data_IF_204160670792
#
_entry.id   IF_204160670792
#
_cell.length_a   1.000
_cell.length_b   1.000
_cell.length_c   1.000
_cell.angle_alpha   90.00
_cell.angle_beta   90.00
_cell.angle_gamma   90.00
#
_symmetry.space_group_name_H-M   'P 1'
#
loop_
_entity.id
_entity.type
_entity.pdbx_description
1 polymer ?
#
# COMPACT_ATOMS: atom_id res chain seq x y z
N UNK A 1 -12.30 -26.74 59.25
CA UNK A 1 -12.22 -25.69 58.20
C UNK A 1 -10.71 -26.02 58.29
N UNK A 2 -10.39 -26.12 57.09
CA UNK A 2 -8.90 -26.22 56.59
C UNK A 2 -8.07 -24.53 56.84
N UNK A 3 -7.14 -25.11 56.84
CA UNK A 3 -5.56 -23.55 57.36
C UNK A 3 -4.62 -23.61 56.27
N UNK A 4 -3.86 -22.51 56.09
CA UNK A 4 -2.92 -22.91 55.24
C UNK A 4 -2.02 -23.38 55.92
N UNK A 5 -1.84 -23.30 57.11
CA UNK A 5 -0.90 -23.79 58.01
C UNK A 5 -0.78 -25.35 57.60
N UNK A 6 -2.48 -25.97 57.82
CA UNK A 6 -2.89 -27.19 57.59
C UNK A 6 -2.50 -27.95 56.13
N UNK A 7 -2.36 -27.38 55.19
CA UNK A 7 -2.56 -27.48 53.66
C UNK A 7 -0.79 -27.75 53.26
N UNK A 8 -0.12 -27.03 53.79
CA UNK A 8 1.73 -26.81 54.03
C UNK A 8 2.04 -28.03 54.24
N UNK A 9 1.58 -28.24 55.85
CA UNK A 9 2.16 -29.30 56.39
C UNK A 9 1.46 -30.76 56.17
N UNK A 10 0.52 -30.88 55.02
CA UNK A 10 0.31 -31.91 54.75
C UNK A 10 1.20 -32.64 53.47
N UNK A 11 1.69 -33.76 54.01
CA UNK A 11 2.47 -34.74 53.37
C UNK A 11 1.99 -35.88 51.96
N UNK A 12 2.42 -35.91 51.23
CA UNK A 12 1.90 -37.15 50.34
C UNK A 12 2.18 -38.09 50.75
N UNK A 13 1.30 -39.35 50.52
CA UNK A 13 0.78 -40.50 50.98
C UNK A 13 1.04 -41.46 49.81
N UNK A 14 0.98 -43.48 49.90
CA UNK A 14 1.24 -43.70 49.08
C UNK A 14 0.29 -43.78 48.09
N UNK A 15 -1.45 -43.19 48.61
CA UNK A 15 -2.12 -43.24 47.74
C UNK A 15 -2.76 -42.19 47.67
N UNK A 16 -3.28 -41.49 46.89
CA UNK A 16 -4.06 -40.28 46.86
C UNK A 16 -5.09 -40.20 48.04
N UNK A 17 -5.18 -38.89 49.05
CA UNK A 17 -6.01 -38.82 49.53
C UNK A 17 -6.62 -37.23 49.49
N UNK A 18 -7.70 -37.01 50.17
CA UNK A 18 -8.26 -35.58 50.59
C UNK A 18 -8.60 -35.22 52.09
N UNK A 19 -8.40 -33.50 52.06
CA UNK A 19 -8.70 -33.44 53.56
C UNK A 19 -9.83 -32.19 53.09
N UNK A 20 -10.97 -32.46 53.89
CA UNK A 20 -12.44 -31.05 53.50
C UNK A 20 -12.36 -29.96 53.77
N UNK A 21 -12.49 -29.26 53.14
CA UNK A 21 -12.93 -27.52 54.23
C UNK A 21 -14.23 -27.52 54.38
N UNK A 22 -15.01 -26.76 53.71
CA UNK A 22 -16.54 -26.23 54.62
C UNK A 22 -17.21 -26.59 52.80
N UNK A 23 -18.39 -26.44 53.05
CA UNK A 23 -19.17 -26.47 51.50
C UNK A 23 -18.80 -27.70 50.11
N UNK A 24 -18.37 -28.78 50.97
CA UNK A 24 -17.58 -29.37 49.75
C UNK A 24 -16.54 -29.14 48.92
N UNK A 25 -16.23 -28.23 49.30
CA UNK A 25 -14.46 -27.76 49.17
C UNK A 25 -13.22 -28.99 49.84
N UNK A 26 -12.35 -29.55 49.39
CA UNK A 26 -11.32 -29.97 49.45
C UNK A 26 -10.08 -30.19 48.84
N UNK A 27 -9.20 -29.93 49.94
CA UNK A 27 -7.72 -30.15 48.79
C UNK A 27 -7.51 -32.00 48.79
N UNK A 28 -6.82 -32.01 47.32
CA UNK A 28 -6.78 -33.60 47.02
C UNK A 28 -5.19 -33.67 47.11
N UNK A 29 -3.94 -34.64 47.70
CA UNK A 29 -2.69 -34.39 47.66
C UNK A 29 -2.59 -36.12 46.91
N UNK A 30 -1.56 -35.17 45.83
CA UNK A 30 -1.10 -36.87 44.98
C UNK A 30 0.09 -37.48 45.64
N UNK A 31 0.34 -38.70 45.65
CA UNK A 31 1.80 -39.18 45.85
C UNK A 31 3.36 -38.63 45.79
N UNK A 32 2.87 -38.16 44.68
CA UNK A 32 3.95 -37.26 43.72
C UNK A 32 3.92 -35.94 44.61
N UNK A 33 3.47 -35.47 45.69
CA UNK A 33 3.05 -34.03 46.61
C UNK A 33 2.34 -33.02 46.00
N UNK A 34 1.98 -33.01 44.96
CA UNK A 34 1.28 -32.23 43.80
C UNK A 34 0.01 -32.07 44.98
N UNK A 35 -0.86 -30.52 45.24
CA UNK A 35 -2.19 -30.41 45.88
C UNK A 35 -3.50 -29.56 44.85
N UNK A 36 -4.15 -30.71 44.74
CA UNK A 36 -5.21 -29.61 43.92
C UNK A 36 -6.60 -29.32 44.87
N UNK A 37 -7.20 -27.89 44.35
CA UNK A 37 -8.22 -27.65 44.76
C UNK A 37 -9.28 -28.45 43.86
N UNK A 38 -10.36 -29.10 44.88
CA UNK A 38 -11.62 -29.87 44.21
C UNK A 38 -12.80 -29.54 45.33
N UNK A 39 -14.20 -29.32 44.51
CA UNK A 39 -15.70 -29.10 44.54
C UNK A 39 -16.42 -30.19 44.21
N UNK A 40 -16.70 -31.11 45.57
CA UNK A 40 -17.62 -31.80 45.51
C UNK A 40 -19.40 -31.64 45.53
N UNK A 41 -20.01 -31.40 44.66
CA UNK A 41 -21.39 -31.18 44.40
C UNK A 41 -22.41 -32.51 44.05
N UNK A 42 -23.81 -32.06 44.81
CA UNK A 42 -24.63 -33.20 43.99
C UNK A 42 -25.38 -32.64 42.75
N UNK A 43 -25.37 -33.39 41.62
CA UNK A 43 -26.26 -32.95 40.17
C UNK A 43 -27.12 -34.07 40.02
N UNK A 44 -28.37 -34.02 39.75
CA UNK A 44 -29.20 -34.42 39.75
C UNK A 44 -29.10 -36.56 39.65
N UNK A 45 -28.70 -35.96 41.52
CA UNK A 45 -29.08 -37.18 42.78
C UNK A 45 -27.84 -37.84 42.01
N UNK A 46 -26.49 -37.37 41.37
CA UNK A 46 -25.29 -38.12 41.49
C UNK A 46 -24.30 -36.84 41.87
N UNK A 47 -23.17 -37.74 42.72
CA UNK A 47 -21.80 -36.69 43.06
C UNK A 47 -21.10 -36.46 42.28
N UNK A 48 -20.97 -35.05 41.71
CA UNK A 48 -19.63 -34.83 40.80
C UNK A 48 -18.69 -34.25 41.75
N UNK A 49 -17.89 -34.47 40.61
CA UNK A 49 -16.12 -33.25 41.49
C UNK A 49 -15.53 -32.54 40.71
N UNK A 50 -15.83 -30.88 40.69
CA UNK A 50 -14.66 -30.35 39.89
C UNK A 50 -13.52 -30.30 40.63
N UNK A 51 -12.57 -29.80 39.19
CA UNK A 51 -10.87 -28.92 39.55
C UNK A 51 -11.63 -27.24 39.39
N UNK A 52 -10.79 -27.06 41.04
CA UNK A 52 -11.14 -25.14 40.86
C UNK A 52 -9.16 -25.19 40.85
N UNK A 53 -8.30 -25.99 41.06
CA UNK A 53 -6.81 -25.87 40.32
C UNK A 53 -6.07 -26.19 41.39
N UNK A 54 -4.49 -25.67 40.99
CA UNK A 54 -3.12 -26.01 41.84
C UNK A 54 -2.79 -25.14 42.89
N UNK A 55 -2.87 -26.04 44.37
CA UNK A 55 -2.26 -25.64 45.25
C UNK A 55 -0.63 -24.96 45.28
N UNK A 56 0.00 -24.26 45.30
CA UNK A 56 -0.55 -22.60 45.85
C UNK A 56 -0.69 -21.67 45.02
N UNK A 57 -0.54 -22.38 43.60
CA UNK A 57 -0.81 -21.01 42.51
C UNK A 57 -2.58 -20.38 42.93
N UNK A 58 -3.20 -21.76 43.09
CA UNK A 58 -4.35 -20.98 43.99
C UNK A 58 -4.87 -21.32 45.44
N UNK A 59 -4.59 -19.64 46.11
CA UNK A 59 -4.46 -19.62 47.80
C UNK A 59 -6.17 -20.23 48.22
N UNK A 60 -6.30 -20.90 49.61
CA UNK A 60 -7.03 -21.17 50.41
C UNK A 60 -8.60 -20.22 49.93
N UNK A 61 -8.20 -18.87 50.36
CA UNK A 61 -9.21 -17.64 49.87
C UNK A 61 -10.00 -18.06 47.96
N UNK A 62 -9.40 -18.22 47.86
CA UNK A 62 -9.92 -18.19 45.97
C UNK A 62 -10.08 -19.44 45.63
N UNK A 63 -9.73 -20.20 46.39
CA UNK A 63 -10.25 -21.72 46.35
C UNK A 63 -11.97 -21.56 46.27
N UNK A 64 -12.07 -21.00 48.19
CA UNK A 64 -13.08 -21.22 48.77
C UNK A 64 -14.40 -19.73 47.65
N UNK A 65 -13.71 -18.52 46.81
CA UNK A 65 -14.27 -17.86 46.03
C UNK A 65 -14.61 -18.66 45.16
N UNK A 66 -13.70 -19.52 44.64
CA UNK A 66 -14.42 -20.34 43.08
C UNK A 66 -15.39 -21.41 43.56
N UNK A 67 -15.07 -21.66 44.90
CA UNK A 67 -16.03 -23.19 45.23
C UNK A 67 -17.90 -22.47 45.53
N UNK A 68 -17.73 -20.95 45.97
CA UNK A 68 -18.81 -20.29 46.30
C UNK A 68 -19.26 -20.05 44.54
N UNK A 69 -18.85 -19.64 43.37
CA UNK A 69 -19.07 -19.29 42.21
C UNK A 69 -19.57 -20.65 41.70
N UNK A 70 -19.15 -21.64 41.35
CA UNK A 70 -19.82 -23.00 41.31
C UNK A 70 -20.77 -23.21 41.82
N UNK A 71 -20.73 -23.23 43.03
CA UNK A 71 -22.12 -23.51 44.34
C UNK A 71 -23.31 -22.20 43.60
N UNK A 72 -23.19 -21.35 43.27
CA UNK A 72 -24.39 -20.64 42.95
C UNK A 72 -24.60 -21.20 41.13
N UNK A 73 -23.85 -21.19 40.42
CA UNK A 73 -24.15 -22.45 39.61
C UNK A 73 -25.23 -23.57 39.50
N UNK A 74 -24.29 -24.38 40.29
CA UNK A 74 -25.56 -25.29 41.09
C UNK A 74 -27.31 -25.15 41.27
N UNK A 75 -26.88 -23.95 42.34
CA UNK A 75 -28.30 -23.66 42.59
C UNK A 75 -28.92 -23.39 41.53
N UNK A 76 -28.34 -22.09 40.72
CA UNK A 76 -29.06 -21.93 39.48
C UNK A 76 -29.46 -23.19 38.05
N UNK A 77 -29.53 -24.19 38.39
CA UNK A 77 -29.65 -25.23 37.53
C UNK A 77 -28.14 -25.58 36.42
N UNK A 78 -27.38 -24.75 36.38
CA UNK A 78 -26.10 -25.23 35.56
C UNK A 78 -24.89 -26.02 36.44
N UNK A 79 -24.67 -27.17 35.30
CA UNK A 79 -23.59 -27.90 36.09
C UNK A 79 -22.25 -27.14 35.84
N UNK A 80 -21.60 -27.20 37.13
CA UNK A 80 -20.37 -25.66 36.38
C UNK A 80 -19.26 -26.66 35.58
N UNK A 81 -19.26 -28.10 35.78
CA UNK A 81 -18.49 -29.17 34.81
C UNK A 81 -18.69 -28.73 33.37
N UNK A 82 -19.55 -29.18 33.11
CA UNK A 82 -19.93 -28.54 31.73
C UNK A 82 -19.67 -28.02 31.42
N UNK A 83 -20.62 -26.55 31.69
CA UNK A 83 -20.21 -25.10 31.68
C UNK A 83 -18.77 -24.90 31.26
N UNK A 84 -17.63 -25.56 31.87
CA UNK A 84 -16.41 -24.91 32.24
C UNK A 84 -15.48 -25.46 30.87
N UNK A 85 -16.59 -26.52 30.35
CA UNK A 85 -16.23 -27.78 29.43
C UNK A 85 -16.63 -27.01 27.99
N UNK A 86 -17.92 -26.57 28.00
CA UNK A 86 -18.63 -25.64 26.80
C UNK A 86 -17.57 -24.08 26.90
N UNK A 87 -16.90 -23.14 27.99
CA UNK A 87 -16.49 -22.68 27.88
C UNK A 87 -15.06 -22.48 27.26
N UNK A 88 -14.39 -23.47 27.47
CA UNK A 88 -13.26 -24.19 27.22
C UNK A 88 -13.26 -24.59 25.60
N UNK A 89 -14.29 -25.48 25.33
CA UNK A 89 -14.53 -25.24 24.01
C UNK A 89 -14.65 -24.42 22.95
N UNK A 90 -15.79 -23.24 23.48
CA UNK A 90 -16.20 -22.21 22.49
C UNK A 90 -15.11 -21.65 22.54
N UNK A 91 -13.58 -20.99 23.55
CA UNK A 91 -12.50 -20.38 23.13
C UNK A 91 -11.65 -21.01 22.46
N UNK A 92 -11.53 -22.31 22.31
CA UNK A 92 -10.88 -23.08 20.97
C UNK A 92 -11.63 -22.57 20.00
N UNK A 93 -12.57 -22.98 19.64
CA UNK A 93 -13.65 -22.83 18.54
C UNK A 93 -13.59 -21.33 18.00
N UNK A 94 -13.73 -20.14 18.76
CA UNK A 94 -13.29 -19.50 18.34
C UNK A 94 -11.35 -18.97 18.49
N UNK A 95 -10.89 -19.42 18.59
CA UNK A 95 -9.09 -19.81 18.23
C UNK A 95 -8.90 -19.93 16.81
N UNK A 96 -9.45 -21.17 16.94
CA UNK A 96 -9.01 -21.84 15.50
C UNK A 96 -10.34 -21.72 14.09
N UNK A 97 -11.07 -21.14 14.74
CA UNK A 97 -12.16 -20.09 13.30
C UNK A 97 -11.44 -18.61 13.13
N UNK A 98 -10.46 -18.15 13.82
CA UNK A 98 -9.78 -16.61 13.22
C UNK A 98 -9.42 -16.42 12.14
N UNK A 99 -10.40 -15.21 11.59
CA UNK A 99 -10.07 -14.97 9.99
C UNK A 99 -8.58 -14.20 9.99
N UNK A 100 -7.53 -14.49 10.00
CA UNK A 100 -6.30 -14.02 10.29
C UNK A 100 -6.09 -12.50 9.20
N UNK A 101 -5.79 -11.38 9.33
CA UNK A 101 -5.84 -10.27 8.57
C UNK A 101 -4.90 -10.52 7.28
N UNK A 102 -3.99 -11.49 7.61
CA UNK A 102 -2.88 -11.79 6.32
C UNK A 102 -3.72 -12.49 5.72
N UNK A 103 -4.70 -13.26 5.52
CA UNK A 103 -5.06 -13.93 5.11
C UNK A 103 -5.67 -13.29 4.05
N UNK A 104 -6.62 -12.38 4.40
CA UNK A 104 -8.11 -11.39 4.13
C UNK A 104 -6.83 -10.53 3.09
N UNK A 105 -5.81 -9.92 3.29
CA UNK A 105 -4.83 -9.44 2.34
C UNK A 105 -4.26 -9.96 0.78
N UNK A 106 -4.05 -11.10 1.44
CA UNK A 106 -3.84 -12.17 0.42
C UNK A 106 -5.25 -12.35 -0.26
N UNK A 107 -6.16 -12.73 -0.17
CA UNK A 107 -7.37 -12.89 -0.78
C UNK A 107 -7.71 -11.23 -1.80
N UNK A 108 -7.68 -10.59 -0.95
CA UNK A 108 -7.59 -8.91 -1.33
C UNK A 108 -7.02 -8.98 -2.94
N UNK A 109 -5.49 -8.48 -1.84
CA UNK A 109 -4.90 -8.64 -3.30
C UNK A 109 -5.10 -9.33 -4.59
N UNK A 110 -5.34 -10.83 -4.31
CA UNK A 110 -5.76 -11.68 -5.81
C UNK A 110 -7.21 -11.35 -6.38
N UNK A 111 -8.28 -10.63 -5.99
CA UNK A 111 -9.72 -10.72 -6.45
C UNK A 111 -9.61 -9.24 -6.46
N UNK A 112 -9.13 -8.18 -5.30
CA UNK A 112 -9.37 -6.64 -6.11
C UNK A 112 -7.99 -6.14 -6.90
N UNK A 113 -6.98 -6.42 -6.63
CA UNK A 113 -5.62 -5.85 -7.38
C UNK A 113 -5.10 -6.37 -8.53
N UNK A 114 -5.53 -7.29 -9.18
CA UNK A 114 -4.88 -7.55 -10.45
C UNK A 114 -5.73 -7.23 -11.37
N UNK A 115 -6.28 -5.90 -11.13
CA UNK A 115 -6.51 -5.01 -12.60
C UNK A 115 -6.10 -3.41 -12.43
N UNK A 116 -5.45 -3.81 -11.32
CA UNK A 116 -4.22 -2.24 -11.08
C UNK A 116 -3.14 -2.60 -11.37
N UNK A 117 -2.67 -1.47 -11.40
CA UNK A 117 -0.88 -1.70 -11.92
C UNK A 117 -0.46 -2.01 -11.38
N UNK A 118 1.00 -3.02 -11.90
CA UNK A 118 1.88 -3.89 -11.30
C UNK A 118 2.90 -2.91 -9.50
N UNK A 119 2.97 -1.79 -10.57
CA UNK A 119 3.81 -1.01 -9.56
C UNK A 119 2.58 -0.86 -8.69
N UNK A 120 1.11 -0.80 -8.74
CA UNK A 120 0.32 -0.90 -7.41
C UNK A 120 0.27 -1.78 -6.82
N UNK A 121 0.59 -2.95 -6.95
CA UNK A 121 0.06 -4.31 -6.64
C UNK A 121 1.71 -4.56 -5.91
N UNK A 122 2.55 -4.12 -5.90
CA UNK A 122 3.92 -3.84 -5.49
C UNK A 122 4.09 -3.36 -4.47
N UNK A 123 3.87 -2.13 -4.83
CA UNK A 123 3.88 -1.30 -3.62
C UNK A 123 2.33 -1.51 -2.20
N UNK A 124 1.80 -1.81 -2.88
CA UNK A 124 0.61 -3.10 -1.89
C UNK A 124 1.37 -3.81 -1.13
N UNK A 125 1.98 -4.81 -1.73
CA UNK A 125 2.94 -5.92 -1.04
C UNK A 125 3.81 -5.39 -0.30
N UNK A 126 4.59 -4.43 -0.61
CA UNK A 126 5.73 -3.69 0.27
C UNK A 126 5.75 -2.85 1.33
N UNK A 127 4.72 -2.82 1.12
CA UNK A 127 3.60 -1.87 2.77
C UNK A 127 3.21 -2.91 3.51
N UNK A 128 2.79 -4.00 2.90
CA UNK A 128 2.72 -5.71 3.92
C UNK A 128 3.64 -5.54 4.69
N UNK A 129 4.56 -6.14 3.65
CA UNK A 129 5.76 -7.01 4.08
C UNK A 129 6.21 -6.35 5.20
N UNK A 130 6.61 -4.50 4.95
CA UNK A 130 7.39 -3.91 5.24
C UNK A 130 7.01 -3.39 6.99
N UNK A 131 5.70 -3.27 6.79
CA UNK A 131 4.91 -2.47 8.19
C UNK A 131 3.67 -3.30 8.43
N UNK A 132 2.82 -3.14 7.56
CA UNK A 132 1.24 -3.55 8.33
C UNK A 132 1.52 -4.92 8.79
N UNK A 133 1.62 -5.77 8.12
CA UNK A 133 1.81 -7.34 8.82
C UNK A 133 2.50 -7.88 10.08
N UNK A 134 3.77 -7.08 10.23
CA UNK A 134 4.51 -6.37 11.43
C UNK A 134 3.39 -6.66 13.20
N UNK A 135 2.66 -6.12 12.86
CA UNK A 135 1.95 -5.50 13.86
C UNK A 135 0.46 -5.84 13.65
N UNK A 136 -0.07 -6.20 12.49
CA UNK A 136 -1.52 -7.02 12.59
C UNK A 136 -1.62 -8.09 12.09
N UNK A 137 -0.78 -8.61 11.36
CA UNK A 137 -0.79 -9.82 10.18
C UNK A 137 -1.53 -11.12 10.88
N UNK A 138 -1.41 -11.42 12.42
CA UNK A 138 -1.57 -12.48 13.08
C UNK A 138 -2.72 -12.21 13.98
N UNK A 139 -3.41 -10.83 13.45
CA UNK A 139 -4.35 -10.25 14.94
C UNK A 139 -5.72 -11.51 13.95
N UNK A 140 -7.06 -11.29 14.58
CA UNK A 140 -8.12 -11.27 14.04
C UNK A 140 -8.33 -10.22 13.37
N UNK A 141 -9.34 -10.20 11.90
CA UNK A 141 -9.27 -9.24 11.07
C UNK A 141 -10.21 -8.39 12.14
N UNK A 142 -11.63 -8.60 12.99
CA UNK A 142 -12.34 -8.30 13.79
C UNK A 142 -11.50 -7.74 15.05
N UNK A 143 -10.85 -8.45 15.10
CA UNK A 143 -9.68 -7.60 16.60
C UNK A 143 -9.18 -5.84 15.79
N UNK A 144 -8.60 -5.58 14.58
CA UNK A 144 -8.26 -4.82 13.75
C UNK A 144 -8.73 -3.42 14.38
N UNK A 145 -7.79 -2.59 15.51
CA UNK A 145 -8.16 -1.24 16.03
C UNK A 145 -7.76 -0.20 15.51
N UNK A 146 -8.31 0.83 15.90
CA UNK A 146 -8.02 2.10 14.83
C UNK A 146 -6.37 2.61 15.75
N UNK A 147 -5.87 2.01 17.04
CA UNK A 147 -5.00 2.30 17.73
C UNK A 147 -3.90 1.45 16.99
N UNK A 148 -4.78 0.07 16.50
CA UNK A 148 -3.45 -0.33 15.21
C UNK A 148 -2.80 0.32 13.88
N UNK A 149 -4.06 0.70 13.48
CA UNK A 149 -3.90 1.82 12.41
C UNK A 149 -2.94 2.72 12.90
N UNK A 150 -2.85 3.90 13.80
CA UNK A 150 -2.02 4.52 14.31
C UNK A 150 -0.93 4.17 14.27
N UNK A 151 -0.77 2.80 15.33
CA UNK A 151 1.05 2.69 15.45
C UNK A 151 1.38 2.54 14.27
N UNK A 152 0.93 1.50 13.22
CA UNK A 152 1.65 1.06 12.12
C UNK A 152 1.70 2.68 11.12
N UNK A 153 1.13 3.79 11.39
CA UNK A 153 1.23 4.88 10.56
C UNK A 153 2.99 5.55 11.06
N UNK A 154 2.85 5.08 12.44
CA UNK A 154 3.98 5.60 13.38
C UNK A 154 5.15 5.10 13.31
N UNK A 155 4.85 3.82 13.17
CA UNK A 155 5.73 3.48 12.69
C UNK A 155 6.64 3.44 11.48
N UNK A 156 5.95 3.27 10.22
CA UNK A 156 6.22 4.25 8.87
C UNK A 156 6.87 5.24 9.12
N UNK A 157 6.58 6.53 9.54
CA UNK A 157 7.30 7.26 9.38
C UNK A 157 8.72 7.42 10.09
N UNK A 158 8.61 6.56 11.48
CA UNK A 158 10.08 6.44 11.84
C UNK A 158 10.38 5.87 11.32
N UNK A 159 10.37 4.59 10.41
CA UNK A 159 10.99 4.01 9.47
C UNK A 159 11.64 4.39 8.52
N UNK A 160 10.79 5.33 8.03
CA UNK A 160 11.22 6.40 6.55
C UNK A 160 12.27 7.12 7.05
N UNK A 161 11.95 8.30 7.92
CA UNK A 161 13.04 9.17 8.85
C UNK A 161 14.28 8.57 8.94
N UNK A 162 14.21 7.14 9.00
CA UNK A 162 15.73 6.73 9.39
C UNK A 162 16.89 6.53 8.14
N UNK A 163 15.91 6.16 7.19
CA UNK A 163 16.72 5.59 5.51
C UNK A 163 17.10 7.32 5.17
N UNK A 164 18.13 7.54 4.41
CA UNK A 164 18.26 8.83 4.29
C UNK A 164 17.93 9.16 3.11
N UNK A 165 17.63 10.35 2.52
CA UNK A 165 16.74 10.48 0.95
C UNK A 165 15.95 10.14 0.52
N UNK A 166 14.86 9.47 1.70
CA UNK A 166 13.65 9.20 1.43
C UNK A 166 12.26 9.74 1.69
N UNK A 167 12.24 10.87 2.28
CA UNK A 167 11.47 11.34 2.44
C UNK A 167 11.08 11.63 3.99
N UNK A 168 9.68 12.22 4.51
CA UNK A 168 9.62 12.34 5.96
C UNK A 168 8.87 11.33 6.20
N UNK A 169 8.33 10.93 5.52
CA UNK A 169 7.38 9.15 5.55
C UNK A 169 5.84 9.46 5.86
N UNK A 170 5.09 10.55 5.94
CA UNK A 170 3.51 10.65 5.95
C UNK A 170 3.23 10.19 4.84
N UNK A 171 3.68 10.43 3.96
CA UNK A 171 2.89 9.56 2.32
C UNK A 171 2.98 8.54 2.40
N UNK A 172 3.90 7.55 3.02
CA UNK A 172 3.80 6.35 3.02
C UNK A 172 3.31 5.51 4.13
N UNK A 173 3.07 6.66 5.72
CA UNK A 173 1.70 6.27 6.65
C UNK A 173 0.37 6.25 6.22
N UNK A 174 -0.12 7.04 5.15
CA UNK A 174 -1.43 7.62 4.65
C UNK A 174 -1.59 6.75 3.96
N UNK A 175 -0.55 6.30 3.12
CA UNK A 175 -0.71 5.07 2.09
C UNK A 175 -0.78 3.44 2.74
N UNK A 176 -0.31 3.08 3.41
CA UNK A 176 -0.50 2.18 4.68
C UNK A 176 -1.96 2.16 4.99
N UNK A 177 -2.42 3.48 5.84
CA UNK A 177 -3.86 3.48 6.39
C UNK A 177 -4.82 3.03 5.29
N UNK A 178 -4.44 3.53 3.77
CA UNK A 178 -5.62 3.41 2.42
C UNK A 178 -5.05 1.97 2.39
N UNK A 179 -4.36 0.97 2.31
CA UNK A 179 -4.13 -0.07 1.80
C UNK A 179 -5.01 -1.31 3.16
N UNK A 180 -4.69 -0.55 4.11
CA UNK A 180 -5.44 -1.69 5.51
C UNK A 180 -7.22 -1.61 5.18
N UNK A 181 -7.13 0.19 5.13
CA UNK A 181 -8.62 -0.37 4.69
C UNK A 181 -9.24 -0.19 3.67
N UNK A 182 -8.62 -0.71 2.97
CA UNK A 182 -8.82 -1.36 1.43
C UNK A 182 -9.10 -2.89 1.81
N UNK A 183 -8.59 -3.64 2.38
CA UNK A 183 -8.35 -4.56 3.24
C UNK A 183 -9.75 -4.72 4.05
N UNK A 184 -10.07 -3.58 5.26
CA UNK A 184 -11.37 -3.89 6.12
C UNK A 184 -12.28 -3.58 5.40
N UNK A 185 -12.60 -3.16 4.29
CA UNK A 185 -13.40 -2.92 3.05
C UNK A 185 -13.90 -4.05 2.45
N UNK A 186 -12.68 -4.54 2.32
CA UNK A 186 -13.45 -5.87 1.41
C UNK A 186 -13.69 -7.48 2.50
N UNK A 187 -12.94 -7.32 4.05
CA UNK A 187 -13.69 -8.16 5.11
C UNK A 187 -15.16 -7.86 5.42
N UNK A 188 -15.53 -6.49 5.41
CA UNK A 188 -16.84 -5.62 5.80
C UNK A 188 -18.14 -6.80 4.45
N UNK A 189 -17.51 -6.24 3.29
CA UNK A 189 -18.44 -7.01 1.78
C UNK A 189 -18.37 -8.11 2.00
N UNK A 190 -17.35 -8.99 2.74
CA UNK A 190 -17.92 -10.67 2.20
C UNK A 190 -18.03 -11.16 4.26
N UNK A 191 -18.91 -9.95 4.91
CA UNK A 191 -18.99 -10.60 6.09
C UNK A 191 -18.40 -11.04 7.19
N UNK A 192 -16.69 -10.39 7.27
CA UNK A 192 -15.72 -11.03 8.25
C UNK A 192 -15.43 -9.89 9.16
N UNK A 193 -15.83 -8.68 8.71
CA UNK A 193 -16.09 -7.78 10.08
C UNK A 193 -16.68 -6.55 9.45
N UNK A 194 -17.29 -5.85 10.90
CA UNK A 194 -18.42 -5.30 10.97
C UNK A 194 -17.37 -3.40 10.62
N UNK A 195 -16.73 -3.11 10.68
CA UNK A 195 -16.55 -1.63 10.58
C UNK A 195 -14.93 -1.40 10.11
N UNK A 196 -14.49 -0.45 9.31
CA UNK A 196 -13.44 -0.18 9.30
C UNK A 196 -12.77 0.62 9.93
N UNK A 197 -11.47 0.60 11.07
CA UNK A 197 -10.64 1.08 12.03
C UNK A 197 -10.01 2.64 11.46
N UNK A 198 -9.57 2.45 9.96
CA UNK A 198 -9.01 3.64 9.60
C UNK A 198 -10.03 4.75 9.36
N UNK A 199 -10.95 4.80 9.72
CA UNK A 199 -11.77 6.20 9.52
C UNK A 199 -11.24 7.15 10.45
N UNK A 200 -11.18 6.52 11.64
CA UNK A 200 -10.75 7.63 12.91
C UNK A 200 -9.40 8.23 12.65
N UNK A 201 -8.43 7.49 12.49
CA UNK A 201 -7.74 8.04 12.31
C UNK A 201 -7.12 8.39 10.64
N UNK A 202 -8.10 9.30 9.91
CA UNK A 202 -7.70 9.63 8.77
C UNK A 202 -6.74 10.82 8.79
N UNK A 203 -7.09 11.81 9.36
CA UNK A 203 -6.34 13.44 9.44
C UNK A 203 -5.09 13.19 10.96
N UNK A 204 -4.86 12.32 11.49
CA UNK A 204 -4.04 11.97 12.75
C UNK A 204 -2.76 12.67 11.71
N UNK A 205 -2.34 12.42 10.65
CA UNK A 205 -1.14 12.50 9.87
C UNK A 205 -1.60 13.35 8.59
N UNK A 206 -1.19 14.73 8.77
CA UNK A 206 -1.15 15.09 7.52
C UNK A 206 -0.03 15.45 6.80
N UNK A 207 -0.80 15.06 5.39
CA UNK A 207 -0.02 15.33 3.96
C UNK A 207 0.65 16.12 3.95
N UNK A 208 2.21 15.79 3.80
CA UNK A 208 3.18 16.94 3.17
C UNK A 208 2.44 18.12 1.48
N UNK A 209 2.67 19.44 1.80
CA UNK A 209 2.74 20.32 0.64
C UNK A 209 3.05 19.35 -0.35
N UNK A 210 2.05 19.42 -1.65
CA UNK A 210 2.22 18.80 -2.73
C UNK A 210 2.87 20.07 -3.21
N UNK A 211 4.63 19.48 -3.55
CA UNK A 211 5.05 20.41 -4.83
C UNK A 211 4.23 20.25 -6.27
N UNK A 212 3.77 21.14 -7.22
CA UNK A 212 3.24 20.88 -8.34
C UNK A 212 4.70 21.28 -8.96
N UNK A 213 4.13 20.10 -10.38
CA UNK A 213 5.46 20.70 -11.60
C UNK A 213 5.09 22.16 -11.74
N UNK A 214 5.77 22.82 -11.75
CA UNK A 214 5.97 24.82 -12.16
C UNK A 214 6.59 24.78 -13.61
N UNK A 215 5.80 25.59 -14.31
CA UNK A 215 6.38 26.16 -15.06
C UNK A 215 8.39 26.81 -15.08
N UNK A 216 9.14 26.23 -16.35
CA UNK A 216 10.40 26.79 -16.22
C UNK A 216 10.45 28.26 -16.14
N UNK A 217 11.69 28.62 -15.46
CA UNK A 217 11.65 30.08 -15.39
C UNK A 217 12.83 30.52 -16.54
N UNK A 218 12.87 31.05 -17.73
CA UNK A 218 13.30 31.74 -18.60
C UNK A 218 14.91 31.59 -18.52
N UNK A 219 15.54 31.77 -17.59
CA UNK A 219 17.19 31.17 -17.52
C UNK A 219 17.33 29.39 -17.60
N UNK A 220 16.04 28.83 -16.71
CA UNK A 220 16.23 27.09 -16.74
C UNK A 220 16.05 26.67 -18.38
N UNK A 221 14.97 27.68 -18.69
CA UNK A 221 14.78 26.77 -20.06
C UNK A 221 15.87 27.23 -21.09
N UNK A 222 16.83 28.44 -21.16
CA UNK A 222 17.88 28.19 -21.99
C UNK A 222 19.07 27.21 -21.07
N UNK A 223 19.23 27.03 -20.22
CA UNK A 223 20.20 26.43 -20.16
C UNK A 223 19.84 24.90 -20.19
N UNK A 224 18.65 24.47 -19.96
CA UNK A 224 18.17 23.56 -20.65
C UNK A 224 18.69 22.85 -21.80
N UNK A 225 17.99 23.66 -22.54
CA UNK A 225 18.39 23.43 -24.21
C UNK A 225 19.59 23.70 -24.67
N UNK A 226 20.50 24.24 -24.12
CA UNK A 226 21.96 24.74 -24.24
C UNK A 226 22.72 23.32 -23.79
N UNK A 227 22.26 22.61 -22.47
CA UNK A 227 22.93 22.03 -22.36
C UNK A 227 22.45 20.72 -22.37
N UNK A 228 21.19 20.12 -22.65
CA UNK A 228 20.58 19.38 -23.27
C UNK A 228 21.56 18.92 -24.45
N UNK A 229 21.44 19.81 -25.58
CA UNK A 229 21.67 19.87 -27.03
C UNK A 229 23.44 19.16 -26.55
N UNK A 230 24.59 19.74 -25.57
CA UNK A 230 25.76 19.69 -25.38
C UNK A 230 26.06 18.46 -24.26
N UNK A 231 24.92 17.36 -23.94
CA UNK A 231 24.99 16.49 -23.09
C UNK A 231 26.09 15.29 -23.65
N UNK A 232 27.09 15.54 -21.89
CA UNK A 232 28.20 14.24 -22.90
C UNK A 232 28.11 12.59 -21.88
N UNK A 233 26.58 12.48 -21.95
CA UNK A 233 26.49 11.01 -21.90
C UNK A 233 25.69 10.23 -22.79
N UNK A 234 24.53 9.38 -22.88
CA UNK A 234 24.29 8.76 -24.11
C UNK A 234 23.59 9.55 -24.88
N UNK A 235 24.00 8.93 -26.32
CA UNK A 235 22.70 9.76 -27.29
C UNK A 235 21.47 9.74 -26.93
N UNK A 236 21.61 8.05 -26.81
CA UNK A 236 20.16 7.96 -26.78
C UNK A 236 19.19 8.00 -25.72
N UNK A 237 19.68 8.50 -24.26
CA UNK A 237 19.18 9.88 -23.27
C UNK A 237 19.18 10.93 -23.73
N UNK A 238 20.38 11.64 -24.54
CA UNK A 238 19.74 13.21 -24.76
C UNK A 238 18.31 13.02 -26.01
N UNK A 239 18.11 12.15 -26.85
CA UNK A 239 17.57 12.05 -27.84
C UNK A 239 15.79 11.86 -26.90
N UNK A 240 16.36 11.11 -26.06
CA UNK A 240 14.86 10.76 -25.52
C UNK A 240 14.74 11.94 -24.67
N UNK A 241 15.74 13.25 -24.13
CA UNK A 241 15.01 13.94 -23.23
C UNK A 241 14.10 15.11 -23.96
N UNK A 242 14.91 15.29 -25.87
CA UNK A 242 14.55 16.38 -26.51
C UNK A 242 13.55 16.07 -27.34
N UNK A 243 12.93 14.93 -27.52
CA UNK A 243 11.72 14.72 -28.05
C UNK A 243 11.08 14.48 -26.93
N UNK A 244 10.91 14.18 -25.68
CA UNK A 244 9.91 14.79 -24.58
C UNK A 244 9.51 16.31 -24.47
N UNK A 245 10.77 17.00 -24.22
CA UNK A 245 10.18 18.56 -24.50
C UNK A 245 9.54 19.07 -25.21
N UNK A 246 10.22 18.46 -27.13
CA UNK A 246 9.89 18.94 -27.81
C UNK A 246 8.12 18.20 -28.13
N UNK A 247 7.89 17.19 -27.53
CA UNK A 247 6.28 16.64 -27.75
C UNK A 247 5.82 16.35 -26.54
N UNK A 248 6.03 17.20 -25.72
CA UNK A 248 5.08 17.23 -24.10
C UNK A 248 4.87 15.86 -23.73
N UNK A 249 5.34 14.83 -24.39
CA UNK A 249 5.29 13.50 -23.48
C UNK A 249 5.82 12.83 -22.74
N UNK A 250 5.20 12.27 -21.47
CA UNK A 250 5.51 11.35 -19.96
C UNK A 250 6.47 10.59 -20.32
N UNK A 251 7.68 10.71 -19.02
CA UNK A 251 8.55 10.05 -19.23
C UNK A 251 8.06 8.93 -19.35
N UNK A 252 6.94 8.35 -19.03
CA UNK A 252 6.28 6.60 -19.46
C UNK A 252 6.21 6.46 -20.80
N UNK A 253 5.88 7.32 -21.04
CA UNK A 253 5.58 7.12 -22.76
C UNK A 253 6.84 7.06 -23.79
N UNK A 254 7.63 8.25 -23.15
CA UNK A 254 8.97 8.11 -23.78
C UNK A 254 9.62 7.11 -23.81
N UNK A 255 9.80 6.09 -22.77
CA UNK A 255 10.02 5.20 -22.37
C UNK A 255 9.88 3.88 -23.14
N UNK A 256 8.59 3.87 -22.90
CA UNK A 256 7.67 2.78 -23.65
C UNK A 256 7.65 3.13 -25.49
N UNK A 257 7.99 4.00 -25.68
CA UNK A 257 8.02 4.14 -27.40
C UNK A 257 8.16 3.00 -28.13
N UNK A 258 7.73 2.10 -29.02
CA UNK A 258 8.34 1.32 -29.63
C UNK A 258 8.14 1.82 -31.06
N UNK A 259 9.11 1.40 -32.20
CA UNK A 259 9.14 1.54 -33.27
C UNK A 259 7.65 1.47 -34.46
N UNK A 260 6.91 0.19 -33.60
CA UNK A 260 5.59 0.36 -34.50
C UNK A 260 4.75 1.29 -34.02
N UNK A 261 4.96 2.27 -33.35
CA UNK A 261 4.28 3.33 -33.00
C UNK A 261 4.62 4.44 -33.51
N UNK A 262 5.51 4.43 -34.64
CA UNK A 262 6.14 5.74 -35.20
C UNK A 262 5.93 5.52 -36.45
N UNK A 263 4.98 6.30 -36.90
CA UNK A 263 5.01 6.41 -38.57
C UNK A 263 5.54 7.76 -39.27
N UNK A 264 6.66 7.58 -40.05
CA UNK A 264 7.68 8.32 -40.84
C UNK A 264 6.47 9.39 -41.70
N UNK A 265 5.75 8.28 -42.48
CA UNK A 265 4.65 9.24 -43.45
C UNK A 265 4.31 9.88 -42.93
N UNK A 266 3.06 9.62 -42.04
CA UNK A 266 2.35 10.54 -41.53
C UNK A 266 2.32 10.92 -40.26
N UNK A 267 4.13 11.31 -40.31
CA UNK A 267 4.69 12.04 -39.53
C UNK A 267 3.58 12.03 -37.78
N UNK A 268 3.66 10.72 -37.28
CA UNK A 268 2.67 10.88 -36.11
C UNK A 268 3.68 9.50 -35.30
N UNK A 269 3.12 10.11 -34.02
CA UNK A 269 3.25 8.50 -33.17
C UNK A 269 2.31 8.36 -32.17
N UNK A 270 1.69 6.80 -32.42
CA UNK A 270 0.53 6.12 -32.29
C UNK A 270 0.58 5.75 -30.97
N UNK A 271 0.06 5.93 -29.85
CA UNK A 271 0.72 5.25 -28.70
C UNK A 271 -0.46 4.40 -28.48
N UNK A 272 -0.82 3.12 -28.43
CA UNK A 272 -2.39 1.75 -27.89
C UNK A 272 -2.55 2.44 -26.67
N UNK A 273 -4.28 2.46 -26.67
CA UNK A 273 -4.82 1.90 -25.28
C UNK A 273 -4.04 1.44 -23.94
N UNK A 274 -3.47 0.42 -24.18
CA UNK A 274 -2.86 -0.03 -22.90
C UNK A 274 -1.79 -0.19 -22.88
N UNK A 275 -1.15 0.90 -23.86
CA UNK A 275 -0.41 1.87 -22.55
C UNK A 275 -0.61 3.35 -21.77
N UNK A 276 -2.13 3.62 -22.28
CA UNK A 276 -2.37 4.68 -21.93
C UNK A 276 -2.80 5.10 -20.94
N UNK A 277 -3.16 5.48 -19.56
CA UNK A 277 -3.29 5.88 -18.17
C UNK A 277 -4.87 5.72 -18.08
N UNK A 278 -5.29 6.23 -19.63
CA UNK A 278 -7.14 6.24 -19.44
C UNK A 278 -7.34 5.21 -20.43
N UNK A 279 -6.97 4.81 -21.21
CA UNK A 279 -7.33 3.29 -21.96
C UNK A 279 -7.66 4.02 -23.00
N UNK A 280 -7.08 4.75 -24.20
CA UNK A 280 -7.78 5.78 -25.23
C UNK A 280 -6.28 6.29 -25.66
N UNK A 281 -6.71 5.68 -27.28
CA UNK A 281 -5.24 5.57 -28.29
C UNK A 281 -5.05 7.44 -28.14
N UNK A 282 -3.45 7.64 -28.19
CA UNK A 282 -2.95 8.79 -27.99
C UNK A 282 -2.18 9.33 -29.06
N UNK A 283 -2.75 10.11 -30.45
CA UNK A 283 -1.78 10.29 -31.16
C UNK A 283 -0.91 11.33 -31.01
N UNK A 284 0.54 11.87 -31.47
CA UNK A 284 0.94 12.87 -31.49
C UNK A 284 1.74 13.16 -32.78
N UNK A 285 1.32 13.93 -32.96
CA UNK A 285 2.31 14.77 -34.20
C UNK A 285 3.22 14.99 -34.05
N UNK A 286 4.79 15.12 -35.12
CA UNK A 286 5.64 15.40 -35.07
C UNK A 286 5.91 16.70 -35.55
N UNK A 287 6.82 17.42 -34.81
CA UNK A 287 7.05 18.82 -35.32
C UNK A 287 8.84 18.20 -36.26
N UNK A 288 9.33 19.01 -37.26
CA UNK A 288 10.93 18.39 -37.72
C UNK A 288 11.54 18.50 -36.66
N UNK A 289 12.19 19.25 -35.53
CA UNK A 289 12.77 18.58 -34.83
C UNK A 289 12.72 17.21 -34.33
N UNK A 290 11.46 16.63 -33.67
CA UNK A 290 11.26 15.30 -33.23
C UNK A 290 11.28 14.96 -34.37
N UNK A 291 11.23 14.56 -35.81
CA UNK A 291 10.81 14.00 -36.95
C UNK A 291 12.59 13.41 -36.89
N UNK A 292 13.23 14.69 -36.98
CA UNK A 292 14.97 14.41 -37.10
C UNK A 292 15.75 13.42 -36.30
N UNK A 293 15.41 13.97 -35.07
CA UNK A 293 16.03 12.94 -33.77
C UNK A 293 15.71 11.58 -33.97
N UNK A 294 14.10 11.47 -34.18
CA UNK A 294 14.23 9.89 -34.57
C UNK A 294 14.41 9.25 -35.63
N UNK A 295 14.83 9.84 -36.79
CA UNK A 295 15.46 9.28 -37.67
C UNK A 295 16.83 8.60 -37.29
N UNK A 296 17.79 9.94 -36.71
CA UNK A 296 19.08 9.92 -35.70
C UNK A 296 18.96 8.68 -35.12
N UNK A 297 17.80 8.61 -34.21
CA UNK A 297 17.88 7.92 -33.16
C UNK A 297 17.78 5.83 -34.18
N UNK A 298 17.04 6.13 -35.01
CA UNK A 298 16.73 5.21 -36.05
C UNK A 298 18.25 4.45 -36.78
N UNK A 299 18.51 4.84 -36.50
CA UNK A 299 20.34 4.60 -37.25
C UNK A 299 21.11 4.24 -36.30
N UNK A 300 21.02 4.74 -35.04
CA UNK A 300 21.79 4.48 -33.86
C UNK A 300 21.45 3.42 -33.45
N UNK A 301 20.24 2.60 -33.24
CA UNK A 301 19.45 1.64 -32.51
C UNK A 301 19.45 0.36 -33.14
N UNK A 302 19.56 0.76 -34.64
CA UNK A 302 18.95 -0.41 -35.69
C UNK A 302 17.52 -0.89 -35.41
N UNK A 303 17.44 -2.34 -35.13
CA UNK A 303 16.61 -3.15 -34.95
C UNK A 303 16.26 -3.34 -33.66
N UNK A 304 16.26 -2.58 -32.71
CA UNK A 304 15.96 -2.66 -31.49
C UNK A 304 14.48 -2.19 -31.09
N UNK A 305 13.34 -3.31 -30.47
CA UNK A 305 12.26 -2.88 -30.18
C UNK A 305 12.19 -1.46 -30.04
N UNK A 306 12.61 -1.02 -29.15
CA UNK A 306 12.12 0.42 -28.35
C UNK A 306 13.23 1.67 -28.92
N UNK A 307 12.03 2.75 -28.87
CA UNK A 307 13.00 4.09 -29.74
C UNK A 307 14.14 4.45 -28.33
N UNK A 308 13.57 4.26 -27.39
CA UNK A 308 15.03 4.73 -26.73
C UNK A 308 15.35 3.30 -25.82
N UNK A 309 15.97 2.44 -25.79
CA UNK A 309 16.64 1.35 -25.36
C UNK A 309 17.47 1.44 -23.97
N UNK A 310 17.53 0.81 -22.94
CA UNK A 310 18.43 0.85 -21.88
C UNK A 310 19.60 0.56 -22.51
N UNK A 311 20.40 0.87 -22.04
CA UNK A 311 21.91 1.25 -23.00
C UNK A 311 22.80 -0.23 -22.54
N UNK A 312 22.74 -1.05 -21.11
CA UNK A 312 23.40 -1.95 -20.72
C UNK A 312 22.77 -3.14 -20.12
N UNK A 313 21.27 -3.25 -20.92
CA UNK A 313 20.17 -4.65 -20.84
C UNK A 313 18.98 -4.09 -22.10
N UNK A 314 18.90 -5.45 -22.18
CA UNK A 314 17.42 -5.15 -23.13
C UNK A 314 16.52 -4.84 -22.36
N UNK A 315 15.56 -4.33 -23.22
CA UNK A 315 14.23 -3.18 -22.65
C UNK A 315 14.35 -1.57 -22.49
N UNK A 316 13.69 -0.91 -21.88
CA UNK A 316 13.77 0.46 -21.51
C UNK A 316 14.46 1.09 -20.95
N UNK A 317 14.54 2.29 -20.65
CA UNK A 317 15.19 3.11 -19.90
C UNK A 317 14.44 3.21 -19.22
N UNK A 318 15.44 3.08 -17.57
CA UNK A 318 14.95 3.10 -16.24
C UNK A 318 13.64 4.66 -15.44
N UNK A 319 13.28 4.60 -15.07
CA UNK A 319 12.22 5.23 -14.38
C UNK A 319 12.75 6.74 -14.05
N UNK A 320 14.09 6.03 -13.37
CA UNK A 320 15.00 8.07 -13.03
C UNK A 320 15.87 8.42 -14.08
N UNK A 321 15.97 7.66 -15.13
CA UNK A 321 16.80 8.11 -15.97
C UNK A 321 16.99 9.34 -16.84
N UNK A 322 15.71 9.98 -16.48
CA UNK A 322 15.40 11.66 -17.24
C UNK A 322 15.85 12.51 -16.39
N UNK A 323 15.44 12.25 -14.61
CA UNK A 323 15.67 12.63 -13.68
C UNK A 323 17.64 12.91 -13.33
N UNK A 324 17.79 11.67 -13.58
CA UNK A 324 19.54 11.81 -13.70
C UNK A 324 20.19 12.24 -14.56
N UNK A 325 19.38 12.39 -15.45
CA UNK A 325 20.06 13.43 -16.96
C UNK A 325 19.79 15.00 -16.44
N UNK A 326 19.05 15.52 -15.97
CA UNK A 326 19.23 16.50 -15.42
C UNK A 326 19.63 17.11 -14.21
N UNK A 327 19.51 16.07 -13.32
CA UNK A 327 20.78 16.15 -12.16
C UNK A 327 22.52 16.38 -13.03
N UNK A 328 22.71 14.99 -13.74
CA UNK A 328 24.24 15.50 -14.78
C UNK A 328 24.44 16.77 -15.22
N UNK A 329 23.39 17.44 -15.72
CA UNK A 329 23.75 18.45 -16.16
C UNK A 329 23.16 20.16 -15.66
N UNK A 330 23.47 19.74 -13.97
CA UNK A 330 23.04 20.70 -13.35
C UNK A 330 21.91 21.43 -13.11
N UNK A 331 20.54 20.64 -13.64
CA UNK A 331 19.28 20.71 -13.45
C UNK A 331 18.35 20.29 -11.94
N UNK A 332 19.21 19.89 -11.43
CA UNK A 332 18.42 18.60 -10.22
C UNK A 332 17.03 20.03 -10.26
N UNK A 333 16.90 20.75 -9.68
CA UNK A 333 15.74 21.60 -9.13
C UNK A 333 14.43 21.29 -10.61
N UNK A 334 15.01 21.25 -11.66
CA UNK A 334 13.79 20.85 -12.95
C UNK A 334 13.76 19.59 -12.85
N UNK A 335 12.25 19.15 -12.95
CA UNK A 335 12.00 17.38 -13.21
C UNK A 335 11.38 17.18 -14.50
N UNK A 336 11.43 16.06 -15.31
CA UNK A 336 11.13 15.99 -16.76
C UNK A 336 9.62 16.32 -16.62
N UNK A 337 8.78 16.17 -15.30
CA UNK A 337 7.00 17.05 -15.33
C UNK A 337 6.93 18.49 -15.73
N UNK A 338 8.09 19.16 -15.26
CA UNK A 338 8.05 20.28 -15.56
C UNK A 338 8.22 20.91 -17.01
N UNK A 339 8.93 19.99 -17.91
CA UNK A 339 8.84 20.29 -19.21
C UNK A 339 7.48 20.85 -20.06
N UNK A 340 6.31 19.74 -19.82
CA UNK A 340 5.18 19.61 -19.49
C UNK A 340 4.21 21.40 -19.37
N UNK A 341 4.54 21.43 -17.77
CA UNK A 341 4.20 22.28 -17.17
C UNK A 341 4.68 23.84 -18.18
N UNK A 342 5.81 24.08 -18.40
CA UNK A 342 6.43 25.26 -19.49
C UNK A 342 5.59 25.38 -20.75
N UNK A 343 5.71 24.27 -21.48
CA UNK A 343 4.91 23.85 -22.19
C UNK A 343 3.15 24.53 -22.64
N UNK A 344 2.53 23.91 -21.20
CA UNK A 344 1.59 24.37 -20.96
C UNK A 344 1.10 25.81 -20.82
N UNK A 345 1.81 26.18 -20.05
CA UNK A 345 1.82 27.87 -19.20
C UNK A 345 2.08 28.49 -21.15
N UNK A 346 3.35 28.12 -21.69
CA UNK A 346 3.76 29.24 -22.19
C UNK A 346 2.72 29.48 -24.01
N UNK A 347 2.47 27.85 -24.30
CA UNK A 347 1.32 27.93 -25.27
C UNK A 347 -0.38 28.23 -24.63
N UNK A 348 -0.51 28.37 -23.87
CA UNK A 348 -1.83 29.32 -23.14
C UNK A 348 -1.63 30.53 -23.35
N UNK A 349 0.03 31.70 -23.01
CA UNK A 349 0.67 33.00 -23.17
C UNK A 349 0.30 33.31 -24.51
N UNK A 350 0.22 32.19 -25.37
CA UNK A 350 0.40 32.34 -26.80
C UNK A 350 -1.25 32.53 -26.92
N UNK A 351 -2.16 32.15 -26.34
CA UNK A 351 -3.42 31.77 -27.15
C UNK A 351 -3.60 30.96 -28.25
N UNK A 352 -3.13 29.56 -27.67
CA UNK A 352 -3.48 28.37 -27.92
C UNK A 352 -4.48 27.95 -27.84
N UNK A 353 -5.84 27.53 -28.68
CA UNK A 353 -6.51 26.58 -28.03
C UNK A 353 -6.57 25.18 -27.04
N UNK A 354 -6.88 25.90 -25.91
CA UNK A 354 -7.33 24.51 -24.66
C UNK A 354 -7.47 23.93 -25.07
N UNK A 355 -8.38 23.40 -25.73
CA UNK A 355 -8.60 21.42 -26.16
C UNK A 355 -7.55 21.38 -27.48
N UNK A 356 -6.78 21.88 -27.99
CA UNK A 356 -5.59 21.46 -28.31
C UNK A 356 -4.36 21.19 -27.87
N UNK A 357 -4.07 21.67 -26.26
CA UNK A 357 -2.91 21.10 -25.07
C UNK A 357 -3.29 20.49 -24.55
N UNK A 358 -4.34 19.91 -24.12
CA UNK A 358 -4.95 19.02 -23.07
C UNK A 358 -5.49 18.24 -23.96
N UNK A 359 -5.33 17.91 -24.96
CA UNK A 359 -5.42 16.71 -26.18
C UNK A 359 -4.09 16.47 -26.73
N UNK A 360 -2.74 17.13 -26.48
CA UNK A 360 -1.90 16.87 -26.27
C UNK A 360 -1.08 16.07 -25.26
N UNK A 361 -1.33 16.74 -23.96
CA UNK A 361 -1.50 16.48 -22.87
C UNK A 361 -1.53 14.88 -22.27
N UNK A 362 -3.39 14.33 -23.45
CA UNK A 362 -3.68 13.36 -22.90
C UNK A 362 -4.44 13.18 -21.56
N UNK A 363 -4.85 14.70 -21.30
CA UNK A 363 -5.63 14.60 -20.58
C UNK A 363 -6.67 14.60 -20.44
N UNK A 364 -7.77 14.08 -19.18
CA UNK A 364 -8.75 13.84 -19.26
C UNK A 364 -9.72 15.13 -19.91
N UNK A 365 -10.73 15.16 -20.70
CA UNK A 365 -12.13 16.28 -20.30
C UNK A 365 -12.43 16.25 -19.28
N UNK A 366 -12.37 17.19 -18.22
CA UNK A 366 -13.09 17.40 -16.91
C UNK A 366 -14.54 17.93 -17.09
N UNK A 367 -15.23 17.61 -18.39
CA UNK A 367 -16.41 17.83 -18.33
C UNK A 367 -16.93 16.44 -18.77
N UNK A 368 -17.59 15.62 -18.40
CA UNK A 368 -17.45 14.15 -18.70
C UNK A 368 -19.05 14.03 -19.77
N UNK A 369 -19.75 14.68 -20.12
CA UNK A 369 -20.36 15.15 -21.12
C UNK A 369 -19.84 15.31 -22.37
N UNK A 370 -18.97 16.39 -22.40
CA UNK A 370 -18.29 16.47 -23.50
C UNK A 370 -17.17 15.67 -23.64
N UNK A 371 -16.86 14.82 -22.93
CA UNK A 371 -15.98 13.57 -23.14
C UNK A 371 -16.58 12.69 -23.64
N UNK A 372 -17.61 12.40 -23.87
CA UNK A 372 -18.89 11.37 -24.51
C UNK A 372 -18.70 11.31 -25.61
N UNK A 373 -19.10 12.90 -26.27
CA UNK A 373 -19.24 13.62 -27.66
C UNK A 373 -18.52 14.29 -28.13
N UNK A 374 -17.35 14.53 -27.81
CA UNK A 374 -16.09 14.90 -28.63
C UNK A 374 -14.87 14.00 -28.52
N UNK A 375 -14.67 13.47 -29.75
CA UNK A 375 -14.01 12.19 -30.37
C UNK A 375 -12.95 12.76 -31.58
N UNK A 376 -12.99 14.28 -31.45
CA UNK A 376 -11.93 15.04 -32.29
C UNK A 376 -10.68 14.60 -31.94
N UNK A 377 -9.76 14.64 -32.70
CA UNK A 377 -8.42 14.61 -32.38
C UNK A 377 -7.20 16.08 -32.69
N UNK A 378 -7.98 16.85 -33.58
CA UNK A 378 -7.33 18.25 -33.67
C UNK A 378 -5.69 17.91 -34.38
N UNK A 379 -5.85 17.18 -35.53
CA UNK A 379 -4.07 16.75 -35.82
C UNK A 379 -4.06 17.94 -36.37
N UNK A 380 -3.79 18.40 -37.57
CA UNK A 380 -3.41 19.28 -38.28
C UNK A 380 -2.65 20.91 -37.13
N UNK A 381 -4.36 21.37 -36.59
CA UNK A 381 -4.14 22.52 -34.96
C UNK A 381 -2.59 21.99 -34.41
N UNK A 382 -2.66 20.68 -33.88
CA UNK A 382 -1.95 19.93 -32.83
C UNK A 382 -0.29 20.17 -33.51
N UNK A 383 -0.06 19.54 -35.08
CA UNK A 383 0.98 19.59 -36.00
C UNK A 383 1.67 20.94 -35.75
N UNK A 384 0.35 21.72 -35.97
CA UNK A 384 1.25 23.52 -35.85
C UNK A 384 1.38 24.14 -34.62
N UNK A 385 0.81 23.94 -34.04
CA UNK A 385 1.39 24.00 -32.27
C UNK A 385 2.16 23.54 -31.84
N UNK A 386 2.36 22.06 -32.16
CA UNK A 386 3.97 21.18 -31.94
C UNK A 386 5.18 21.87 -32.58
N UNK A 387 5.15 22.14 -33.89
CA UNK A 387 5.91 22.91 -34.42
C UNK A 387 6.57 24.06 -34.09
N UNK A 388 5.29 25.09 -33.70
CA UNK A 388 5.82 26.38 -32.98
C UNK A 388 6.04 26.56 -31.63
N UNK A 389 5.43 25.12 -30.75
CA UNK A 389 6.21 24.89 -29.66
C UNK A 389 8.08 24.79 -29.64
N UNK A 390 8.24 23.70 -30.83
CA UNK A 390 9.51 23.13 -31.25
C UNK A 390 10.40 24.29 -31.45
N UNK A 391 9.89 25.00 -32.09
CA UNK A 391 10.29 26.59 -32.46
C UNK A 391 10.98 27.26 -31.65
N UNK A 392 9.69 27.43 -30.61
CA UNK A 392 10.20 28.52 -28.88
C UNK A 392 10.94 27.65 -28.63
N UNK A 393 11.21 26.29 -28.67
CA UNK A 393 12.04 25.72 -27.44
C UNK A 393 13.46 26.03 -28.58
N UNK A 394 13.69 25.97 -29.56
CA UNK A 394 15.04 26.48 -30.23
C UNK A 394 14.95 27.88 -30.01
N UNK A 395 14.50 29.04 -30.11
CA UNK A 395 15.04 29.92 -29.60
C UNK A 395 15.37 30.17 -28.17
N UNK A 396 15.37 29.35 -27.28
CA UNK A 396 16.26 29.42 -26.11
C UNK A 396 17.52 29.81 -25.79
N UNK A 397 17.91 31.03 -25.77
CA UNK A 397 19.39 31.04 -25.78
C UNK A 397 19.37 31.68 -24.32
N UNK A 398 20.94 31.30 -24.12
CA UNK A 398 21.23 31.86 -22.84
C UNK A 398 22.01 33.46 -22.74
#
# INVERSE_FOLDING_TARGET
MLSDSKIRSAKPKEKLYRIGDSDGLCIEIKPNGKKYWRYRFQWLKKTQMMSLGEYPIIGLAEARTKRDEAKSLVASGVNPVEDKEKQKKAKHDEYENRVLFKHVAAEYKAEKLNNRSERYQEAFQRALDKDILKVIGDKDIKEVTSADVLTIMKKTIARVKRQKNHGTGEVSAIQNRTFIGGVMRYAIATLRAEYDPTYAVKNVVERPEIEHARPMEKHEAAQLRNKLSNYGGSTTVRNAGLVMLYSMLRTIEIRRMKWDYVDFEARTITFPKEMMKKKRIHIVPMSDQVFNILQEQRSLVGNREYVFPAIYQDGMLSATTMNKMLDYIGLSDVTAHDFRATASTLLNEKDYDDKWIEKQLAHADGNKTRATYNHAKYLESRRKMLQDWADIVDSWKE
#
